data_IF_461819061879
#
_entry.id   IF_461819061879
#
_cell.length_a   1.000
_cell.length_b   1.000
_cell.length_c   1.000
_cell.angle_alpha   90.00
_cell.angle_beta   90.00
_cell.angle_gamma   90.00
#
_symmetry.space_group_name_H-M   'P 1'
#
loop_
_entity.id
_entity.type
_entity.pdbx_description
1 polymer ?
#
# COMPACT_ATOMS: atom_id res chain seq x y z
N UNK A 1 -40.15 10.86 15.61
CA UNK A 1 -38.86 10.22 16.06
C UNK A 1 -37.81 11.02 15.80
N UNK A 2 -37.66 12.23 14.82
CA UNK A 2 -36.81 13.07 14.27
C UNK A 2 -36.42 13.82 15.34
N UNK A 3 -37.55 14.61 15.76
CA UNK A 3 -37.82 16.31 16.66
C UNK A 3 -37.36 15.73 18.00
N UNK A 4 -37.09 14.31 18.72
CA UNK A 4 -36.60 14.20 19.79
C UNK A 4 -35.21 13.76 20.18
N UNK A 5 -34.78 13.26 18.69
CA UNK A 5 -33.18 13.02 18.55
C UNK A 5 -32.73 14.19 18.04
N UNK A 6 -33.14 15.19 17.89
CA UNK A 6 -33.13 16.94 17.16
C UNK A 6 -32.68 17.74 18.64
N UNK A 7 -33.88 17.54 19.27
CA UNK A 7 -33.63 18.41 20.80
C UNK A 7 -32.68 17.60 21.90
N UNK A 8 -32.15 16.09 21.88
CA UNK A 8 -31.30 15.91 22.41
C UNK A 8 -30.13 15.75 22.06
N UNK A 9 -29.64 16.12 20.67
CA UNK A 9 -28.45 16.52 20.02
C UNK A 9 -28.09 18.38 20.41
N UNK A 10 -28.97 19.23 20.35
CA UNK A 10 -29.24 20.59 20.97
C UNK A 10 -28.66 20.41 22.14
N UNK A 11 -29.17 19.64 23.02
CA UNK A 11 -29.21 19.80 24.56
C UNK A 11 -27.64 19.62 24.78
N UNK A 12 -27.09 18.31 24.35
CA UNK A 12 -25.85 17.82 24.54
C UNK A 12 -24.99 18.62 23.37
N UNK A 13 -25.27 18.95 22.39
CA UNK A 13 -23.96 20.80 22.09
C UNK A 13 -23.91 21.89 22.71
N UNK A 14 -25.05 22.18 23.22
CA UNK A 14 -25.41 23.35 24.02
C UNK A 14 -24.28 23.02 25.08
N UNK A 15 -24.02 22.03 26.05
CA UNK A 15 -23.83 21.84 27.17
C UNK A 15 -22.04 21.50 27.22
N UNK A 16 -21.84 21.31 26.09
CA UNK A 16 -20.20 20.93 25.89
C UNK A 16 -19.38 22.32 25.35
N UNK A 17 -18.28 22.17 25.68
CA UNK A 17 -16.80 23.38 26.23
C UNK A 17 -16.52 24.07 24.48
N UNK A 18 -16.41 24.93 24.67
CA UNK A 18 -15.89 25.80 23.20
C UNK A 18 -14.75 25.10 22.49
N UNK A 19 -14.11 23.98 22.94
CA UNK A 19 -12.81 23.75 22.17
C UNK A 19 -13.59 22.43 21.25
N UNK A 20 -14.67 22.50 20.98
CA UNK A 20 -14.83 21.54 19.84
C UNK A 20 -15.15 22.13 18.43
N UNK A 21 -14.82 21.40 17.62
CA UNK A 21 -14.83 21.81 16.56
C UNK A 21 -16.47 21.35 15.93
N UNK A 22 -17.08 21.99 15.60
CA UNK A 22 -18.85 21.81 15.36
C UNK A 22 -19.11 22.16 13.73
N UNK A 23 -18.75 20.57 12.41
CA UNK A 23 -19.00 20.62 11.67
C UNK A 23 -20.71 20.11 11.47
N UNK A 24 -21.60 21.07 10.46
CA UNK A 24 -22.74 21.00 10.69
C UNK A 24 -22.88 20.92 9.33
N UNK A 25 -23.86 19.67 8.78
CA UNK A 25 -24.25 19.11 7.71
C UNK A 25 -26.38 19.23 7.63
N UNK A 26 -26.24 19.78 6.87
CA UNK A 26 -28.28 20.09 6.90
C UNK A 26 -28.27 18.94 5.99
N UNK A 27 -29.34 18.54 6.02
CA UNK A 27 -30.02 17.19 5.44
C UNK A 27 -31.50 18.08 5.91
N UNK A 28 -31.77 19.07 5.13
CA UNK A 28 -33.22 19.58 5.37
C UNK A 28 -33.75 19.57 3.59
N UNK A 29 -33.05 19.24 2.71
CA UNK A 29 -33.43 18.89 1.33
C UNK A 29 -32.51 17.67 0.28
N UNK A 30 -33.01 16.83 0.11
CA UNK A 30 -32.25 15.84 -0.60
C UNK A 30 -31.73 16.53 -1.95
N UNK A 31 -30.87 15.70 -2.66
CA UNK A 31 -30.17 16.01 -3.95
C UNK A 31 -31.21 15.89 -5.34
N UNK A 32 -32.61 15.12 -4.67
CA UNK A 32 -33.54 15.03 -5.62
C UNK A 32 -34.51 16.19 -5.44
N UNK A 33 -34.33 17.02 -4.17
CA UNK A 33 -35.52 18.54 -3.64
C UNK A 33 -36.55 17.93 -3.44
N UNK A 34 -36.58 16.29 -2.37
CA UNK A 34 -37.03 16.49 -1.57
C UNK A 34 -37.31 16.98 0.20
N UNK A 35 -38.29 17.60 0.50
CA UNK A 35 -37.81 18.07 2.26
C UNK A 35 -38.17 17.72 3.36
N UNK A 36 -36.84 17.19 4.07
CA UNK A 36 -36.27 16.23 5.00
C UNK A 36 -36.72 16.06 6.43
N UNK A 37 -36.60 18.14 6.85
CA UNK A 37 -36.37 18.39 8.41
C UNK A 37 -38.09 19.47 8.35
N UNK A 38 -39.09 19.27 9.60
CA UNK A 38 -39.84 19.61 9.39
C UNK A 38 -39.79 21.36 10.02
N UNK A 39 -40.71 22.49 9.78
CA UNK A 39 -40.15 24.05 10.15
C UNK A 39 -39.85 24.23 10.92
N UNK A 40 -39.99 23.33 12.48
CA UNK A 40 -40.09 23.69 14.22
C UNK A 40 -38.82 23.36 14.33
N UNK A 41 -38.02 22.55 13.09
CA UNK A 41 -36.59 22.23 13.75
C UNK A 41 -35.90 22.91 12.97
N UNK A 42 -36.03 23.66 11.46
CA UNK A 42 -35.43 24.78 11.15
C UNK A 42 -35.29 26.15 12.06
N UNK A 43 -36.69 26.04 12.26
CA UNK A 43 -35.43 27.76 13.70
C UNK A 43 -35.09 27.38 14.23
N UNK A 44 -35.09 25.72 14.96
CA UNK A 44 -34.03 25.68 15.98
C UNK A 44 -32.35 25.70 16.01
N UNK A 45 -32.70 25.00 14.55
CA UNK A 45 -31.03 24.84 13.96
C UNK A 45 -30.77 26.30 13.92
N UNK A 46 -31.23 26.96 13.07
CA UNK A 46 -30.73 28.80 12.66
C UNK A 46 -30.59 29.32 14.21
N UNK A 47 -31.45 29.28 15.40
CA UNK A 47 -31.55 29.99 16.20
C UNK A 47 -30.42 29.75 17.58
N UNK A 48 -30.01 28.22 17.62
CA UNK A 48 -29.34 27.73 18.55
C UNK A 48 -28.35 27.19 18.25
N UNK A 49 -28.38 26.03 16.83
CA UNK A 49 -26.71 25.34 16.19
C UNK A 49 -25.83 26.40 15.44
N UNK A 50 -26.81 27.33 14.37
CA UNK A 50 -25.59 27.48 13.30
C UNK A 50 -24.65 28.42 14.28
N UNK A 51 -25.04 29.37 15.24
CA UNK A 51 -23.95 30.39 15.93
C UNK A 51 -22.98 29.31 16.84
N UNK A 52 -22.98 27.68 17.00
CA UNK A 52 -21.78 27.48 17.51
C UNK A 52 -21.03 26.60 16.25
N UNK A 53 -21.82 26.29 14.95
CA UNK A 53 -21.22 26.10 13.98
C UNK A 53 -19.94 26.10 13.75
N UNK A 54 -18.57 25.53 13.82
CA UNK A 54 -17.27 26.05 13.47
C UNK A 54 -17.30 26.26 11.60
N UNK A 55 -18.52 25.16 10.74
CA UNK A 55 -18.03 25.16 9.44
C UNK A 55 -20.06 25.01 9.47
N UNK A 56 -20.68 25.08 8.75
CA UNK A 56 -21.73 25.10 8.07
C UNK A 56 -21.64 24.24 6.07
N UNK A 57 -22.13 24.15 5.43
CA UNK A 57 -21.77 23.11 4.48
C UNK A 57 -23.22 23.16 3.43
N UNK A 58 -23.95 23.69 3.09
CA UNK A 58 -25.45 23.70 2.78
C UNK A 58 -25.15 23.67 0.94
N UNK A 59 -25.78 22.90 0.22
CA UNK A 59 -26.16 22.67 -0.97
C UNK A 59 -27.00 24.53 -1.50
N UNK A 60 -26.85 24.32 -2.70
CA UNK A 60 -27.65 25.36 -3.01
C UNK A 60 -29.00 25.87 -2.52
N UNK A 61 -29.74 24.78 -3.10
CA UNK A 61 -31.56 24.13 -2.05
C UNK A 61 -31.13 25.07 -0.83
N UNK A 62 -30.44 24.34 0.26
CA UNK A 62 -30.13 24.37 1.43
C UNK A 62 -29.95 25.40 1.80
N UNK A 63 -29.23 26.34 1.21
CA UNK A 63 -28.89 27.48 1.53
C UNK A 63 -30.06 28.47 1.16
N UNK A 64 -30.18 28.45 0.15
CA UNK A 64 -31.65 29.30 -0.41
C UNK A 64 -32.84 28.98 0.64
N UNK A 65 -33.39 27.84 0.90
CA UNK A 65 -33.81 27.67 2.46
C UNK A 65 -33.73 28.69 3.54
N UNK A 66 -31.98 28.68 3.82
CA UNK A 66 -32.17 29.24 4.84
C UNK A 66 -32.27 31.04 5.05
N UNK A 67 -32.06 31.40 3.87
CA UNK A 67 -32.09 32.95 3.38
C UNK A 67 -33.62 33.20 3.34
N UNK A 68 -34.61 32.63 3.05
CA UNK A 68 -35.44 32.66 2.53
C UNK A 68 -36.74 32.49 4.55
N UNK A 69 -35.65 31.31 4.83
CA UNK A 69 -36.73 31.66 6.62
C UNK A 69 -35.84 32.64 7.59
N UNK A 70 -34.74 33.33 6.96
CA UNK A 70 -34.61 34.38 7.50
C UNK A 70 -34.94 35.94 6.98
N UNK A 71 -36.07 35.69 5.87
CA UNK A 71 -36.52 36.77 5.60
C UNK A 71 -36.01 37.84 4.19
N UNK A 72 -34.52 36.97 3.17
CA UNK A 72 -34.15 37.51 2.68
C UNK A 72 -35.34 36.34 1.50
N UNK A 73 -34.95 36.91 0.20
CA UNK A 73 -35.25 36.93 -1.31
C UNK A 73 -34.62 35.65 -1.62
N UNK A 74 -35.29 34.60 -2.55
CA UNK A 74 -34.83 33.49 -3.29
C UNK A 74 -33.60 34.07 -4.14
N UNK A 75 -32.48 33.56 -4.25
CA UNK A 75 -31.10 33.72 -4.80
C UNK A 75 -31.30 32.51 -6.50
N UNK A 76 -31.37 33.00 -7.22
CA UNK A 76 -30.84 32.43 -8.65
C UNK A 76 -29.73 32.51 -8.72
N UNK A 77 -29.03 31.04 -9.17
CA UNK A 77 -27.38 30.68 -9.42
C UNK A 77 -27.28 30.74 -11.09
N UNK A 78 -27.08 32.27 -11.37
CA UNK A 78 -26.89 32.16 -12.97
C UNK A 78 -24.80 32.78 -13.20
N UNK A 79 -24.09 32.25 -12.27
CA UNK A 79 -22.97 32.91 -12.09
C UNK A 79 -22.46 32.34 -10.85
N UNK A 80 -20.71 31.79 -10.97
CA UNK A 80 -20.47 31.91 -9.76
C UNK A 80 -20.61 32.80 -9.23
N UNK A 81 -20.21 33.91 -9.22
CA UNK A 81 -20.65 35.41 -8.63
C UNK A 81 -21.83 35.11 -7.34
N UNK A 82 -22.87 34.87 -8.37
CA UNK A 82 -24.10 34.87 -7.32
C UNK A 82 -23.80 33.54 -6.54
N UNK A 83 -22.87 32.78 -6.08
CA UNK A 83 -22.47 31.12 -5.57
C UNK A 83 -21.78 32.32 -4.02
N UNK A 84 -21.29 33.02 -4.81
CA UNK A 84 -20.67 33.71 -3.55
C UNK A 84 -21.46 34.60 -2.56
N UNK A 85 -22.32 35.53 -3.66
CA UNK A 85 -22.73 35.76 -3.27
C UNK A 85 -23.89 35.55 -1.83
N UNK A 86 -24.70 34.53 -2.24
CA UNK A 86 -25.19 33.41 -1.33
C UNK A 86 -24.81 33.08 -0.06
N UNK A 87 -23.05 32.49 -0.31
CA UNK A 87 -22.58 32.57 0.66
C UNK A 87 -22.10 33.03 1.77
N UNK A 88 -21.76 34.31 0.89
CA UNK A 88 -21.66 35.95 2.20
C UNK A 88 -23.35 35.94 2.82
N UNK A 89 -23.87 35.55 2.47
CA UNK A 89 -25.27 36.10 2.68
C UNK A 89 -25.58 35.15 3.59
N UNK A 90 -25.25 33.84 3.69
CA UNK A 90 -25.59 32.66 4.59
C UNK A 90 -24.62 32.97 5.47
N UNK A 91 -23.17 33.42 5.35
CA UNK A 91 -22.59 33.59 6.46
C UNK A 91 -22.89 34.67 7.64
N UNK A 92 -23.52 35.28 7.20
CA UNK A 92 -24.21 36.16 7.99
C UNK A 92 -25.21 36.14 9.21
N UNK A 93 -25.89 34.72 8.94
CA UNK A 93 -27.06 33.98 10.06
C UNK A 93 -26.40 33.56 10.51
N UNK A 94 -24.96 33.74 10.93
CA UNK A 94 -23.86 33.16 12.09
C UNK A 94 -22.90 32.10 12.60
N UNK A 95 -22.90 31.35 11.02
CA UNK A 95 -22.29 30.29 11.39
C UNK A 95 -20.27 31.04 11.01
N UNK A 96 -19.62 30.54 11.81
CA UNK A 96 -18.10 30.88 11.47
C UNK A 96 -17.66 30.85 10.10
N UNK A 97 -17.67 29.80 10.09
CA UNK A 97 -17.48 29.36 8.46
C UNK A 97 -18.35 29.02 7.82
N UNK A 98 -18.79 29.17 6.27
CA UNK A 98 -19.79 28.37 4.95
C UNK A 98 -19.04 28.27 3.86
N UNK A 99 -19.18 26.96 3.77
CA UNK A 99 -18.62 26.22 2.57
C UNK A 99 -19.96 25.82 1.34
N UNK A 100 -20.75 26.74 0.44
CA UNK A 100 -21.55 26.97 -0.08
C UNK A 100 -21.55 25.27 -1.48
N UNK A 101 -21.99 24.80 -1.40
CA UNK A 101 -21.09 23.65 -2.37
C UNK A 101 -21.96 23.52 -3.53
N UNK A 102 -21.58 23.81 -4.68
CA UNK A 102 -22.07 24.11 -6.07
C UNK A 102 -22.34 22.84 -7.21
N UNK A 103 -22.30 21.78 -6.14
CA UNK A 103 -22.98 20.62 -6.91
C UNK A 103 -24.27 20.50 -7.84
N UNK A 104 -25.23 21.01 -7.41
CA UNK A 104 -26.92 21.61 -8.17
C UNK A 104 -26.84 22.18 -8.92
N UNK A 105 -25.75 23.69 -8.99
CA UNK A 105 -25.67 23.98 -10.44
C UNK A 105 -24.15 24.47 -11.25
N UNK A 106 -23.95 23.44 -11.62
CA UNK A 106 -22.56 23.31 -12.60
C UNK A 106 -22.66 24.64 -13.11
N UNK A 107 -21.45 25.25 -13.83
CA UNK A 107 -21.01 25.50 -14.60
C UNK A 107 -20.47 25.80 -16.23
N UNK A 108 -20.08 26.11 -17.04
CA UNK A 108 -19.52 26.70 -18.49
C UNK A 108 -18.27 26.90 -17.35
N UNK A 109 -16.93 26.67 -18.52
CA UNK A 109 -15.45 27.50 -17.45
C UNK A 109 -15.48 28.98 -17.79
N UNK A 110 -16.59 29.41 -18.43
CA UNK A 110 -16.57 30.94 -18.46
C UNK A 110 -17.14 31.67 -16.85
N UNK A 111 -17.68 30.40 -16.03
CA UNK A 111 -18.51 30.70 -14.85
C UNK A 111 -19.87 30.94 -14.72
N UNK A 112 -20.47 30.65 -16.01
CA UNK A 112 -21.81 31.06 -16.77
C UNK A 112 -22.61 29.66 -15.70
N UNK A 113 -24.10 29.39 -15.44
CA UNK A 113 -24.68 28.79 -15.33
C UNK A 113 -24.66 27.71 -16.64
N UNK A 114 -24.51 26.48 -16.49
CA UNK A 114 -24.70 25.41 -17.58
C UNK A 114 -26.35 24.79 -17.46
N UNK A 115 -26.96 25.26 -18.70
CA UNK A 115 -28.35 25.37 -18.82
C UNK A 115 -28.61 23.61 -19.33
N UNK A 116 -27.56 23.08 -20.14
CA UNK A 116 -28.19 21.49 -20.57
C UNK A 116 -26.64 21.08 -19.85
N UNK A 117 -27.06 19.71 -20.50
CA UNK A 117 -25.84 18.48 -20.21
C UNK A 117 -24.42 18.39 -20.65
N UNK A 118 -24.29 19.23 -22.12
CA UNK A 118 -23.44 19.56 -22.57
C UNK A 118 -22.39 20.72 -22.23
N UNK A 119 -23.03 21.83 -21.51
CA UNK A 119 -22.47 22.59 -21.31
C UNK A 119 -21.85 22.70 -19.46
N UNK A 120 -22.35 21.50 -18.79
CA UNK A 120 -21.54 21.38 -17.57
C UNK A 120 -20.09 20.99 -17.56
N UNK A 121 -19.00 21.82 -17.29
CA UNK A 121 -18.12 21.49 -17.59
C UNK A 121 -17.15 21.90 -16.12
N UNK A 122 -18.09 22.73 -15.41
CA UNK A 122 -16.67 22.65 -13.97
C UNK A 122 -17.82 22.42 -12.49
N UNK A 123 -17.43 22.30 -11.28
CA UNK A 123 -18.36 22.65 -10.37
C UNK A 123 -17.53 23.72 -9.41
N UNK A 124 -18.08 24.71 -8.81
CA UNK A 124 -17.58 25.74 -8.06
C UNK A 124 -17.67 25.40 -6.46
N UNK A 125 -17.25 25.10 -5.68
CA UNK A 125 -17.40 25.23 -4.13
C UNK A 125 -16.91 26.74 -3.27
N UNK A 126 -17.68 27.68 -2.89
CA UNK A 126 -17.33 28.76 -2.37
C UNK A 126 -17.61 28.79 -0.79
N UNK A 127 -16.23 28.85 -0.31
CA UNK A 127 -16.09 29.12 1.35
C UNK A 127 -16.03 30.28 1.82
N UNK A 128 -16.38 30.83 2.75
CA UNK A 128 -16.69 32.29 3.42
C UNK A 128 -15.91 31.72 4.76
N UNK A 129 -15.38 33.02 5.64
CA UNK A 129 -15.08 33.10 6.35
C UNK A 129 -14.10 34.02 7.28
N UNK A 130 -13.60 34.17 8.39
CA UNK A 130 -12.47 35.10 8.82
C UNK A 130 -11.25 35.32 8.03
N UNK A 131 -11.15 36.47 8.17
CA UNK A 131 -9.93 36.55 6.98
C UNK A 131 -8.46 36.53 7.81
N UNK A 132 -7.27 35.76 7.65
CA UNK A 132 -6.08 35.53 8.04
C UNK A 132 -5.91 36.63 9.43
N UNK A 133 -5.61 35.95 10.47
CA UNK A 133 -4.96 36.77 11.52
C UNK A 133 -3.75 38.14 11.24
N UNK A 134 -4.58 39.49 11.65
CA UNK A 134 -3.49 40.62 11.29
C UNK A 134 -4.07 41.75 9.89
N UNK A 135 -5.12 40.77 9.23
CA UNK A 135 -5.89 41.57 7.87
C UNK A 135 -6.58 42.78 8.46
N UNK A 136 -6.18 43.89 8.19
CA UNK A 136 -7.11 45.05 8.60
C UNK A 136 -8.59 44.87 8.21
N UNK A 137 -9.22 45.29 9.55
CA UNK A 137 -11.02 45.91 9.49
C UNK A 137 -11.29 46.62 8.57
N UNK A 138 -12.46 46.54 8.13
CA UNK A 138 -13.07 47.78 7.03
C UNK A 138 -12.82 48.63 7.67
N UNK A 139 -13.44 49.83 7.01
CA UNK A 139 -13.12 51.36 7.27
C UNK A 139 -14.58 51.30 8.19
N UNK A 140 -15.55 50.37 8.57
CA UNK A 140 -16.57 50.10 9.30
C UNK A 140 -16.31 49.73 10.17
N UNK A 141 -15.69 48.90 10.45
CA UNK A 141 -14.58 48.13 11.73
C UNK A 141 -15.18 46.45 11.86
N UNK A 142 -15.92 46.41 11.06
CA UNK A 142 -16.17 44.40 10.61
C UNK A 142 -14.83 43.52 10.46
N UNK A 143 -14.74 42.79 10.79
CA UNK A 143 -14.03 41.92 10.45
C UNK A 143 -14.21 41.09 8.75
N UNK A 144 -13.06 41.55 8.18
CA UNK A 144 -13.13 41.12 7.01
C UNK A 144 -13.16 39.44 6.54
N UNK A 145 -13.98 39.55 5.77
CA UNK A 145 -14.02 38.01 5.35
C UNK A 145 -13.07 37.66 4.06
N UNK A 146 -12.65 36.29 4.29
CA UNK A 146 -12.43 35.90 2.94
C UNK A 146 -13.18 34.93 2.09
N UNK A 147 -13.00 34.64 0.47
CA UNK A 147 -13.66 34.03 0.07
C UNK A 147 -12.79 33.29 -0.61
N UNK A 148 -13.13 32.01 -0.51
CA UNK A 148 -11.88 30.95 -1.63
C UNK A 148 -13.00 30.42 -2.47
N UNK A 149 -13.23 30.42 -3.87
CA UNK A 149 -12.97 29.42 -5.12
C UNK A 149 -12.41 28.27 -4.88
N UNK A 150 -13.35 26.91 -5.09
CA UNK A 150 -12.44 25.91 -5.60
C UNK A 150 -13.37 24.88 -6.37
N UNK A 151 -12.61 25.13 -7.53
CA UNK A 151 -13.26 25.05 -9.27
C UNK A 151 -12.65 23.49 -8.79
N UNK A 152 -13.51 22.17 -9.52
CA UNK A 152 -13.46 21.07 -10.20
C UNK A 152 -13.96 20.44 -11.35
N UNK A 153 -13.74 19.58 -12.36
CA UNK A 153 -14.08 19.34 -13.03
C UNK A 153 -15.89 18.58 -12.82
N UNK A 154 -16.27 18.66 -13.57
CA UNK A 154 -17.88 18.63 -13.87
C UNK A 154 -17.52 16.94 -13.89
N UNK A 155 -18.00 16.07 -13.44
CA UNK A 155 -18.13 14.32 -13.58
C UNK A 155 -19.49 14.32 -13.87
N UNK A 156 -19.84 13.27 -14.81
CA UNK A 156 -21.02 12.88 -15.44
C UNK A 156 -21.07 11.42 -14.46
N UNK A 157 -22.13 11.34 -13.44
CA UNK A 157 -21.77 10.10 -12.15
C UNK A 157 -23.51 10.35 -11.77
N UNK A 158 -24.20 8.74 -11.68
CA UNK A 158 -25.03 8.81 -11.14
C UNK A 158 -25.06 8.16 -9.96
N UNK A 159 -23.49 8.22 -9.49
CA UNK A 159 -22.91 7.86 -7.92
C UNK A 159 -22.54 9.24 -7.22
N UNK A 160 -23.68 9.91 -6.97
CA UNK A 160 -23.65 10.83 -6.02
C UNK A 160 -24.05 10.95 -4.46
N UNK A 161 -24.95 9.63 -4.56
CA UNK A 161 -25.71 9.96 -3.18
C UNK A 161 -24.18 9.80 -2.26
N UNK A 162 -24.66 10.50 -0.82
CA UNK A 162 -23.85 10.67 0.12
C UNK A 162 -22.83 11.77 0.02
N UNK A 163 -22.79 12.01 -0.82
CA UNK A 163 -21.93 13.25 -1.33
C UNK A 163 -21.45 14.55 -0.09
N UNK A 164 -22.46 14.67 0.21
CA UNK A 164 -22.93 15.89 1.88
C UNK A 164 -22.40 15.30 2.97
N UNK A 165 -22.52 14.46 3.00
CA UNK A 165 -22.37 13.67 4.44
C UNK A 165 -20.85 13.33 4.29
N UNK A 166 -20.08 12.42 3.39
CA UNK A 166 -19.10 12.46 3.42
C UNK A 166 -17.84 13.91 3.16
N UNK A 167 -18.27 14.86 2.31
CA UNK A 167 -17.86 15.96 2.40
C UNK A 167 -17.25 16.33 4.30
N UNK A 168 -18.50 16.60 4.67
CA UNK A 168 -18.53 17.58 5.95
C UNK A 168 -17.43 16.65 6.98
N UNK A 169 -17.69 14.97 7.05
CA UNK A 169 -17.04 14.03 7.42
C UNK A 169 -15.79 14.08 7.13
N UNK A 170 -15.72 13.94 6.10
CA UNK A 170 -14.02 14.74 5.42
C UNK A 170 -13.06 15.80 6.26
N UNK A 171 -14.44 16.69 5.89
CA UNK A 171 -13.41 17.94 6.41
C UNK A 171 -13.37 17.98 8.34
N UNK A 172 -14.75 17.58 9.05
CA UNK A 172 -14.16 17.32 10.30
C UNK A 172 -13.17 16.45 10.79
N UNK A 173 -12.49 15.17 10.33
CA UNK A 173 -11.36 14.29 10.17
C UNK A 173 -10.27 15.12 10.11
N UNK A 174 -10.27 16.49 8.69
CA UNK A 174 -8.84 16.55 8.74
C UNK A 174 -8.88 17.85 9.59
N UNK A 175 -9.82 18.62 10.41
CA UNK A 175 -9.85 19.65 11.22
C UNK A 175 -9.25 18.86 12.38
N UNK A 176 -9.80 17.86 12.88
CA UNK A 176 -9.56 16.80 14.50
C UNK A 176 -8.00 16.33 14.27
N UNK A 177 -7.65 16.58 13.21
CA UNK A 177 -5.97 16.20 12.85
C UNK A 177 -5.14 17.40 12.77
N UNK A 178 -5.71 18.92 12.83
CA UNK A 178 -4.97 19.84 12.78
C UNK A 178 -5.07 20.35 11.75
N UNK A 179 -5.18 20.39 10.61
CA UNK A 179 -5.14 21.15 9.26
C UNK A 179 -6.10 22.84 9.43
N UNK A 180 -5.87 23.61 8.60
CA UNK A 180 -6.19 25.06 8.67
C UNK A 180 -7.70 24.67 7.60
N UNK A 181 -8.25 25.68 7.99
CA UNK A 181 -9.75 25.27 7.20
C UNK A 181 -9.89 25.48 5.85
N UNK A 182 -8.86 26.03 5.20
CA UNK A 182 -9.02 25.85 3.58
C UNK A 182 -8.47 24.72 3.34
N UNK A 183 -7.46 24.46 3.91
CA UNK A 183 -6.70 23.06 3.92
C UNK A 183 -7.08 21.93 3.84
N UNK A 184 -8.44 21.87 5.18
CA UNK A 184 -9.42 20.84 5.59
C UNK A 184 -10.10 20.72 4.32
N UNK A 185 -10.62 21.69 3.96
CA UNK A 185 -12.26 21.80 2.99
C UNK A 185 -11.57 21.67 1.51
N UNK A 186 -10.47 21.85 1.06
CA UNK A 186 -10.02 21.55 -0.27
C UNK A 186 -9.21 20.30 0.04
N UNK A 187 -9.25 19.57 0.89
CA UNK A 187 -8.99 17.77 1.20
C UNK A 187 -10.27 17.37 1.33
N UNK A 188 -11.07 17.44 1.97
CA UNK A 188 -12.58 17.21 1.55
C UNK A 188 -13.42 17.11 0.23
N UNK A 189 -13.52 17.70 -0.47
CA UNK A 189 -13.53 18.37 -1.88
C UNK A 189 -12.62 16.88 -2.65
N UNK A 190 -11.57 17.13 -2.64
CA UNK A 190 -10.41 16.34 -3.24
C UNK A 190 -10.97 14.57 -3.07
N UNK A 191 -11.47 14.33 -1.76
CA UNK A 191 -11.65 13.35 -1.12
C UNK A 191 -13.02 12.67 -2.42
N UNK A 192 -14.04 13.27 -2.02
CA UNK A 192 -15.28 13.39 -2.45
C UNK A 192 -15.21 13.12 -4.38
N UNK A 193 -14.64 13.90 -4.74
CA UNK A 193 -14.00 14.14 -6.38
C UNK A 193 -13.28 12.42 -6.93
N UNK A 194 -12.57 12.23 -5.89
CA UNK A 194 -12.10 10.64 -6.07
C UNK A 194 -13.14 9.60 -5.55
N UNK A 195 -14.19 9.87 -4.74
CA UNK A 195 -14.76 8.86 -4.49
C UNK A 195 -16.27 8.83 -5.43
N UNK A 196 -16.31 9.76 -6.24
CA UNK A 196 -17.41 9.83 -7.53
C UNK A 196 -16.58 9.14 -8.75
N UNK A 197 -15.39 9.55 -8.77
CA UNK A 197 -14.81 9.56 -10.09
C UNK A 197 -14.36 7.80 -9.94
N UNK A 198 -13.96 6.71 -9.19
CA UNK A 198 -13.55 5.03 -8.51
C UNK A 198 -15.30 4.93 -8.55
N UNK A 199 -16.34 5.39 -8.61
CA UNK A 199 -17.34 4.85 -7.77
C UNK A 199 -17.75 3.06 -8.61
N UNK A 200 -18.07 1.79 -7.61
CA UNK A 200 -18.01 1.16 -8.12
C UNK A 200 -18.93 0.76 -8.65
N UNK A 201 -20.20 1.54 -9.12
CA UNK A 201 -21.39 1.04 -10.25
C UNK A 201 -22.43 0.48 -9.21
N UNK A 202 -22.47 0.22 -8.22
CA UNK A 202 -23.52 -0.42 -7.33
C UNK A 202 -24.94 0.26 -7.77
N UNK A 203 -25.78 -0.70 -7.96
CA UNK A 203 -27.27 -0.44 -8.08
C UNK A 203 -28.25 0.70 -9.18
N UNK A 204 -29.17 0.38 -9.51
CA UNK A 204 -29.43 0.97 -10.90
C UNK A 204 -30.42 2.41 -11.01
N UNK A 205 -30.25 2.70 -9.50
CA UNK A 205 -30.43 4.48 -9.23
C UNK A 205 -28.77 5.31 -9.16
N UNK A 206 -29.73 5.81 -7.89
CA UNK A 206 -27.99 6.88 -7.70
C UNK A 206 -27.59 6.26 -6.65
N UNK A 207 -26.31 5.70 -7.09
CA UNK A 207 -25.31 4.92 -6.20
C UNK A 207 -24.42 5.32 -5.24
N UNK A 208 -24.11 4.29 -4.73
CA UNK A 208 -22.73 4.94 -3.41
C UNK A 208 -21.26 5.92 -3.91
N UNK A 209 -20.90 5.79 -3.07
CA UNK A 209 -19.38 6.68 -3.82
C UNK A 209 -18.43 5.47 -3.56
N UNK A 210 -17.36 5.33 -3.70
CA UNK A 210 -16.44 4.49 -3.41
C UNK A 210 -15.34 5.38 -2.71
N UNK A 211 -15.42 5.40 -0.48
CA UNK A 211 -14.59 5.66 0.80
C UNK A 211 -13.23 5.31 0.37
N UNK A 212 -13.13 4.00 -0.34
CA UNK A 212 -11.88 3.23 -0.31
C UNK A 212 -10.99 3.54 -1.11
N UNK A 213 -11.19 4.74 -2.38
CA UNK A 213 -10.42 4.93 -3.52
C UNK A 213 -8.86 5.27 -3.06
N UNK A 214 -8.78 5.44 -1.58
CA UNK A 214 -7.13 5.66 -1.48
C UNK A 214 -6.86 4.38 -0.26
N UNK A 215 -7.34 3.69 -0.29
CA UNK A 215 -6.93 2.03 0.64
C UNK A 215 -6.60 0.94 -0.16
N UNK A 216 -5.68 1.19 0.03
CA UNK A 216 -5.12 -0.80 -0.45
C UNK A 216 -4.93 -1.99 0.09
N UNK A 217 -5.90 -3.17 -0.18
CA UNK A 217 -5.37 -4.42 0.56
C UNK A 217 -4.21 -5.59 -0.35
N UNK A 218 -3.33 -5.79 0.38
CA UNK A 218 -2.30 -7.08 0.18
C UNK A 218 -3.60 -7.92 -0.08
N UNK A 219 -2.69 -8.59 -1.25
CA UNK A 219 -3.40 -10.14 -1.80
C UNK A 219 -2.75 -11.30 -0.15
N UNK A 220 -2.69 -11.21 0.16
CA UNK A 220 -2.16 -12.05 1.42
C UNK A 220 -2.38 -11.38 2.79
N UNK A 221 -2.91 -12.31 3.76
CA UNK A 221 -2.63 -12.16 5.28
C UNK A 221 -1.43 -11.91 5.82
N UNK A 222 -1.38 -11.11 7.00
CA UNK A 222 0.34 -11.06 7.86
C UNK A 222 0.20 -12.40 7.89
N UNK A 223 1.58 -13.04 8.12
CA UNK A 223 2.23 -14.32 8.49
C UNK A 223 2.18 -15.76 7.19
N UNK A 224 1.73 -14.75 5.95
CA UNK A 224 1.67 -15.92 5.12
C UNK A 224 1.64 -15.03 3.70
N UNK A 225 2.87 -14.51 3.03
CA UNK A 225 3.16 -13.93 2.60
C UNK A 225 3.83 -15.40 1.54
N UNK A 226 4.98 -16.16 2.50
CA UNK A 226 5.77 -17.24 1.68
C UNK A 226 4.71 -18.01 1.36
N UNK A 227 3.37 -18.18 2.15
CA UNK A 227 2.51 -19.43 1.76
C UNK A 227 1.91 -19.04 0.37
N UNK A 228 1.67 -17.26 0.51
CA UNK A 228 0.74 -16.97 -1.03
C UNK A 228 2.25 -17.02 -2.24
N UNK A 229 3.39 -16.63 -1.88
CA UNK A 229 4.40 -16.37 -2.58
C UNK A 229 4.69 -18.09 -3.52
N UNK A 230 4.85 -19.16 -2.68
CA UNK A 230 5.01 -20.56 -3.23
C UNK A 230 3.92 -20.87 -3.74
N UNK A 231 2.35 -20.70 -3.14
CA UNK A 231 1.39 -21.22 -4.00
C UNK A 231 0.97 -20.57 -5.61
N UNK A 232 1.54 -19.91 -5.69
CA UNK A 232 1.12 -18.56 -6.79
C UNK A 232 1.25 -19.59 -8.12
N UNK A 233 0.81 -19.94 -9.02
CA UNK A 233 0.24 -20.01 -10.20
C UNK A 233 1.25 -20.12 -11.32
N UNK A 234 2.17 -18.83 -11.10
CA UNK A 234 3.00 -18.70 -12.04
C UNK A 234 4.86 -18.46 -10.74
N UNK A 235 4.65 -19.10 -9.77
CA UNK A 235 5.97 -19.37 -9.13
C UNK A 235 5.83 -20.77 -8.30
N UNK A 236 4.74 -21.56 -8.32
CA UNK A 236 5.02 -23.34 -7.80
C UNK A 236 5.20 -24.00 -8.67
N UNK A 237 4.74 -23.57 -10.45
CA UNK A 237 6.18 -25.35 -11.05
C UNK A 237 7.36 -24.55 -11.34
N UNK A 238 8.05 -23.15 -11.39
CA UNK A 238 9.48 -23.10 -10.61
C UNK A 238 10.38 -23.63 -9.74
N UNK A 239 9.11 -23.47 -8.64
CA UNK A 239 9.65 -23.78 -7.87
C UNK A 239 9.79 -25.02 -7.23
N UNK A 240 8.77 -25.67 -7.60
CA UNK A 240 8.92 -27.09 -7.80
C UNK A 240 10.10 -28.12 -8.41
N UNK A 241 10.49 -27.78 -9.66
CA UNK A 241 11.15 -27.70 -10.54
C UNK A 241 12.76 -27.75 -9.81
N UNK A 242 12.81 -26.38 -8.84
CA UNK A 242 13.79 -25.95 -8.38
C UNK A 242 14.28 -27.44 -7.52
N UNK A 243 13.01 -27.23 -6.09
CA UNK A 243 13.32 -28.54 -5.06
C UNK A 243 13.67 -29.76 -5.76
N UNK A 244 12.77 -30.41 -6.45
CA UNK A 244 12.72 -31.50 -7.00
C UNK A 244 13.51 -31.52 -8.52
N UNK A 245 14.73 -31.01 -8.54
CA UNK A 245 15.68 -31.29 -9.67
C UNK A 245 16.26 -32.46 -9.90
N UNK A 246 16.58 -33.14 -10.99
CA UNK A 246 17.09 -34.28 -11.52
C UNK A 246 18.40 -34.39 -10.57
N UNK A 247 18.79 -33.49 -10.62
CA UNK A 247 20.45 -33.52 -9.89
C UNK A 247 20.21 -33.64 -8.74
N UNK A 248 19.82 -32.87 -8.18
CA UNK A 248 19.13 -33.08 -6.35
C UNK A 248 18.75 -34.60 -5.49
N UNK A 249 17.11 -34.74 -6.93
CA UNK A 249 16.77 -36.69 -6.64
C UNK A 249 18.38 -37.49 -6.82
N UNK A 250 18.99 -37.21 -7.79
CA UNK A 250 19.68 -38.03 -7.77
C UNK A 250 20.99 -38.08 -6.37
N UNK A 251 20.97 -36.74 -6.11
CA UNK A 251 21.62 -36.93 -4.28
C UNK A 251 21.34 -37.53 -3.68
N UNK A 252 19.88 -37.74 -3.71
CA UNK A 252 19.10 -38.65 -2.39
C UNK A 252 19.10 -39.77 -3.01
N UNK A 253 19.77 -39.78 -3.88
CA UNK A 253 19.09 -41.62 -4.37
C UNK A 253 20.86 -42.20 -3.95
N UNK A 254 21.69 -41.21 -4.20
CA UNK A 254 22.48 -41.78 -3.92
C UNK A 254 23.36 -42.00 -5.12
N UNK A 255 23.19 -41.72 -6.31
CA UNK A 255 23.07 -42.46 -7.98
C UNK A 255 23.47 -40.88 -8.57
N UNK A 256 24.08 -39.81 -8.20
CA UNK A 256 24.76 -38.58 -8.97
C UNK A 256 26.11 -38.93 -9.24
N UNK A 257 26.46 -38.85 -10.44
CA UNK A 257 27.75 -39.13 -10.73
C UNK A 257 28.43 -38.05 -9.32
N UNK A 258 29.92 -38.65 -9.17
CA UNK A 258 30.90 -38.25 -8.51
C UNK A 258 31.74 -36.78 -8.63
N UNK A 259 32.00 -37.08 -10.14
CA UNK A 259 32.81 -35.88 -10.75
C UNK A 259 31.79 -34.35 -10.66
N UNK A 260 30.07 -34.91 -11.34
CA UNK A 260 29.59 -33.88 -11.24
C UNK A 260 29.11 -33.17 -9.72
N UNK A 261 29.36 -33.81 -8.65
CA UNK A 261 28.99 -33.55 -7.64
C UNK A 261 30.09 -32.69 -7.35
N UNK A 262 31.54 -33.25 -7.71
CA UNK A 262 32.96 -32.14 -7.09
C UNK A 262 32.54 -30.59 -8.17
N UNK A 263 32.18 -30.75 -9.66
CA UNK A 263 31.88 -29.44 -10.28
C UNK A 263 31.17 -28.58 -9.47
N UNK A 264 30.14 -29.58 -8.91
CA UNK A 264 29.08 -28.40 -8.06
C UNK A 264 29.87 -27.44 -7.04
N UNK A 265 30.87 -28.67 -5.90
CA UNK A 265 30.90 -28.07 -5.06
C UNK A 265 32.33 -26.63 -4.95
N UNK A 266 33.41 -27.17 -6.68
CA UNK A 266 33.83 -26.11 -6.63
C UNK A 266 33.07 -24.66 -7.22
N UNK A 267 32.23 -25.06 -7.74
CA UNK A 267 31.23 -23.29 -8.43
C UNK A 267 30.56 -23.14 -7.00
N UNK A 268 30.24 -24.05 -6.06
CA UNK A 268 28.90 -23.74 -4.80
C UNK A 268 30.35 -22.47 -3.52
N UNK A 269 31.38 -22.93 -3.63
CA UNK A 269 33.22 -22.41 -3.16
C UNK A 269 32.76 -20.52 -3.68
N UNK A 270 32.75 -20.79 -5.27
CA UNK A 270 33.03 -19.42 -5.93
C UNK A 270 31.56 -18.52 -5.57
N UNK A 271 30.37 -19.41 -5.70
CA UNK A 271 28.68 -18.73 -5.34
C UNK A 271 29.01 -18.26 -4.26
N UNK A 272 29.36 -18.64 -2.65
CA UNK A 272 29.81 -18.20 -1.38
C UNK A 272 30.72 -17.16 -1.27
N UNK A 273 31.05 -16.68 -2.21
CA UNK A 273 31.98 -15.57 -1.79
C UNK A 273 30.99 -14.33 -2.68
N UNK A 274 30.57 -14.82 -3.44
CA UNK A 274 29.75 -13.65 -3.95
C UNK A 274 28.50 -13.75 -3.05
N UNK A 275 27.81 -14.70 -2.71
CA UNK A 275 26.85 -14.49 -1.67
C UNK A 275 27.28 -13.32 -0.41
N UNK A 276 28.20 -13.82 0.06
CA UNK A 276 28.71 -12.85 1.06
C UNK A 276 28.75 -11.42 0.58
N UNK A 277 29.45 -11.23 -0.72
CA UNK A 277 29.35 -10.19 -1.15
C UNK A 277 27.54 -9.35 -1.13
N UNK A 278 26.62 -10.07 -1.79
CA UNK A 278 25.45 -9.78 -1.58
C UNK A 278 24.86 -9.57 -0.53
N UNK A 279 25.13 -9.71 0.87
CA UNK A 279 24.83 -9.81 1.60
C UNK A 279 25.60 -8.64 2.68
N UNK A 280 26.72 -8.15 2.36
CA UNK A 280 27.78 -7.38 2.62
C UNK A 280 27.21 -5.83 2.12
N UNK A 281 26.83 -6.17 0.61
CA UNK A 281 25.52 -5.00 0.11
C UNK A 281 24.15 -4.70 0.62
N UNK A 282 23.73 -6.09 1.37
CA UNK A 282 22.25 -5.90 2.30
C UNK A 282 22.47 -4.79 3.47
N UNK A 283 23.76 -5.53 4.40
CA UNK A 283 24.17 -4.61 5.43
C UNK A 283 24.21 -3.26 5.10
N UNK A 284 24.48 -2.82 3.64
CA UNK A 284 25.40 -1.73 3.50
C UNK A 284 23.74 -0.88 3.23
N UNK A 285 22.56 -1.34 2.39
CA UNK A 285 21.09 -0.89 2.22
C UNK A 285 20.42 -0.81 3.29
N UNK A 286 20.37 -1.43 4.65
CA UNK A 286 19.78 -1.85 5.45
C UNK A 286 19.66 -0.10 6.29
N UNK A 287 18.52 0.08 6.81
CA UNK A 287 17.92 1.42 7.35
C UNK A 287 18.21 1.51 8.81
N UNK A 288 18.27 0.31 9.54
CA UNK A 288 17.98 0.49 10.93
C UNK A 288 18.99 -0.79 11.65
N UNK A 289 19.38 -0.86 13.08
CA UNK A 289 21.06 -1.13 13.06
C UNK A 289 21.02 -2.69 13.30
N UNK A 290 19.64 -3.43 13.66
CA UNK A 290 19.26 -4.67 13.24
C UNK A 290 20.00 -5.79 12.15
N UNK A 291 19.18 -5.13 11.01
CA UNK A 291 19.05 -5.78 9.89
C UNK A 291 20.52 -5.38 9.14
N UNK A 292 21.08 -4.22 9.91
CA UNK A 292 22.90 -4.22 9.27
C UNK A 292 23.56 -4.82 10.18
N UNK A 293 23.07 -5.57 11.53
CA UNK A 293 23.83 -6.78 12.07
C UNK A 293 23.62 -8.14 11.86
N UNK A 294 22.19 -8.04 11.19
CA UNK A 294 21.53 -9.13 10.72
C UNK A 294 22.23 -9.73 9.60
N UNK A 295 22.60 -9.10 8.41
CA UNK A 295 23.47 -9.45 7.31
C UNK A 295 24.81 -9.48 7.49
N UNK A 296 25.44 -8.70 8.06
CA UNK A 296 26.75 -8.76 8.98
C UNK A 296 27.08 -9.94 9.27
N UNK A 297 26.27 -10.47 10.47
CA UNK A 297 26.30 -12.34 11.13
C UNK A 297 26.31 -12.74 9.40
N UNK A 298 25.76 -12.93 9.00
CA UNK A 298 25.68 -14.11 7.38
C UNK A 298 26.67 -13.78 6.65
N UNK A 299 27.46 -12.46 6.74
CA UNK A 299 28.98 -12.36 6.08
C UNK A 299 30.40 -12.57 6.84
N UNK A 300 30.03 -13.47 8.05
CA UNK A 300 30.60 -13.67 8.96
C UNK A 300 30.35 -15.24 8.74
N UNK A 301 29.24 -15.30 8.86
CA UNK A 301 28.98 -17.38 8.83
C UNK A 301 29.29 -17.78 7.60
N UNK A 302 29.14 -16.93 6.61
CA UNK A 302 29.57 -17.79 5.48
C UNK A 302 31.19 -17.72 5.26
N UNK A 303 32.08 -16.78 6.08
CA UNK A 303 33.43 -17.03 6.43
C UNK A 303 34.06 -18.22 7.08
N UNK A 304 33.14 -18.30 8.21
CA UNK A 304 33.69 -19.31 8.71
C UNK A 304 32.81 -20.82 8.02
N UNK A 305 32.14 -21.23 8.08
CA UNK A 305 31.34 -21.98 6.77
C UNK A 305 32.10 -22.22 5.78
N UNK A 306 32.66 -21.44 5.16
CA UNK A 306 33.83 -22.13 4.25
C UNK A 306 34.72 -22.84 4.05
N UNK A 307 35.19 -22.89 5.49
CA UNK A 307 36.50 -23.52 5.71
C UNK A 307 35.91 -24.91 6.42
N UNK A 308 34.37 -25.19 6.61
CA UNK A 308 33.70 -26.69 6.84
C UNK A 308 33.72 -26.97 5.35
N UNK A 309 33.65 -26.21 4.43
CA UNK A 309 33.47 -26.16 3.37
C UNK A 309 34.18 -27.49 2.36
N UNK A 310 35.57 -25.96 2.99
CA UNK A 310 36.71 -26.37 2.11
C UNK A 310 37.66 -27.98 2.95
N UNK A 311 37.41 -28.01 4.39
CA UNK A 311 37.30 -29.61 4.53
C UNK A 311 36.92 -31.20 3.94
N UNK A 312 35.30 -30.41 3.93
CA UNK A 312 34.54 -31.33 3.39
C UNK A 312 34.71 -31.59 1.87
N UNK A 313 35.41 -30.83 1.09
CA UNK A 313 35.97 -30.93 0.03
C UNK A 313 37.41 -31.53 -0.67
N UNK A 314 38.19 -31.58 0.56
CA UNK A 314 39.01 -32.45 0.75
C UNK A 314 38.62 -34.37 0.84
N UNK A 315 37.84 -34.23 1.07
CA UNK A 315 37.04 -35.81 1.14
C UNK A 315 36.91 -36.45 0.18
N UNK A 316 36.58 -34.77 -1.10
CA UNK A 316 36.43 -35.44 -2.36
C UNK A 316 38.03 -35.47 -2.99
N UNK A 317 39.14 -35.27 -2.28
CA UNK A 317 40.36 -35.16 -3.25
C UNK A 317 40.12 -33.61 -4.04
N UNK A 318 39.32 -32.48 -3.28
CA UNK A 318 39.53 -30.99 -3.85
C UNK A 318 39.81 -30.65 -2.81
N UNK A 319 41.57 -29.75 -3.67
CA UNK A 319 42.03 -28.96 -2.84
C UNK A 319 41.61 -27.65 -2.86
N UNK A 320 42.28 -26.49 -1.88
CA UNK A 320 42.00 -25.24 -1.42
C UNK A 320 42.40 -24.24 -2.97
N UNK A 321 43.55 -25.11 -3.53
CA UNK A 321 43.93 -24.19 -4.45
C UNK A 321 43.56 -24.35 -5.53
N UNK A 322 42.84 -25.44 -5.76
CA UNK A 322 41.98 -25.76 -6.89
C UNK A 322 40.82 -25.12 -7.15
N UNK A 323 40.29 -24.84 -6.05
CA UNK A 323 38.42 -24.13 -5.11
C UNK A 323 39.14 -22.56 -6.16
N UNK A 324 40.24 -22.00 -5.61
CA UNK A 324 40.22 -20.61 -5.57
C UNK A 324 41.02 -20.08 -7.10
N UNK A 325 41.39 -21.33 -7.93
CA UNK A 325 41.63 -21.17 -9.20
C UNK A 325 40.22 -21.56 -9.96
N UNK A 326 39.26 -22.25 -9.71
CA UNK A 326 38.01 -22.31 -10.15
C UNK A 326 37.22 -21.30 -11.11
N UNK A 327 37.29 -21.24 -12.24
CA UNK A 327 37.06 -20.39 -13.55
C UNK A 327 35.31 -20.18 -13.20
N UNK A 328 34.85 -19.15 -13.00
CA UNK A 328 33.20 -19.48 -12.66
C UNK A 328 32.74 -19.94 -13.92
N UNK A 329 31.63 -20.97 -13.45
CA UNK A 329 30.59 -21.56 -14.88
C UNK A 329 29.81 -20.25 -15.45
N UNK A 330 29.41 -20.14 -16.33
CA UNK A 330 28.26 -19.02 -17.24
C UNK A 330 27.15 -19.03 -16.30
N UNK A 331 26.99 -20.46 -15.44
CA UNK A 331 25.13 -20.30 -14.99
C UNK A 331 25.86 -19.49 -13.54
N UNK A 332 26.43 -20.06 -12.77
CA UNK A 332 27.10 -19.08 -11.69
C UNK A 332 27.30 -17.71 -11.74
N UNK A 333 28.21 -17.55 -12.77
CA UNK A 333 28.50 -15.80 -13.02
C UNK A 333 26.95 -15.30 -13.90
N UNK A 334 25.95 -16.03 -14.60
CA UNK A 334 24.92 -15.35 -14.30
C UNK A 334 23.85 -15.18 -12.99
N UNK A 335 23.62 -15.94 -12.04
CA UNK A 335 22.79 -16.21 -11.12
C UNK A 335 24.25 -15.05 -10.18
N UNK A 336 24.94 -15.40 -9.75
CA UNK A 336 25.61 -13.86 -8.86
C UNK A 336 25.64 -12.30 -9.29
N UNK A 337 25.93 -12.44 -10.83
CA UNK A 337 25.58 -11.21 -11.16
C UNK A 337 24.00 -10.63 -11.14
N UNK A 338 22.73 -11.51 -11.26
CA UNK A 338 21.60 -11.20 -11.09
C UNK A 338 21.11 -10.79 -9.50
N UNK A 339 21.96 -11.62 -8.66
CA UNK A 339 21.90 -10.95 -7.03
C UNK A 339 22.38 -9.73 -7.28
N UNK A 340 23.10 -9.39 -7.27
CA UNK A 340 24.07 -8.46 -7.33
C UNK A 340 23.56 -6.97 -8.15
N UNK A 341 23.13 -7.30 -8.95
CA UNK A 341 22.59 -6.09 -10.19
C UNK A 341 20.67 -5.70 -9.15
N UNK A 342 20.30 -7.04 -9.01
CA UNK A 342 18.99 -6.46 -7.75
C UNK A 342 19.19 -5.73 -7.05
N UNK A 343 20.60 -6.37 -6.18
CA UNK A 343 21.00 -5.43 -5.14
C UNK A 343 21.82 -3.84 -5.52
N UNK A 344 21.94 -3.97 -6.91
CA UNK A 344 22.53 -2.27 -6.85
C UNK A 344 21.21 -1.69 -7.19
N UNK A 345 20.55 -1.91 -8.25
CA UNK A 345 19.38 -1.48 -9.20
C UNK A 345 17.95 -1.21 -8.37
N UNK A 346 17.65 -2.10 -7.18
CA UNK A 346 16.79 -2.31 -6.68
C UNK A 346 16.92 -1.79 -4.92
N UNK A 347 15.81 -1.72 -3.85
CA UNK A 347 15.55 -1.35 -2.40
C UNK A 347 16.14 -2.80 -2.01
N UNK A 348 16.37 -2.47 -0.17
CA UNK A 348 17.27 -3.65 0.12
C UNK A 348 16.03 -4.80 0.41
N UNK A 349 15.07 -4.84 0.21
CA UNK A 349 13.83 -6.03 0.49
C UNK A 349 13.84 -6.67 -1.12
N UNK A 350 14.29 -6.06 -1.94
CA UNK A 350 14.30 -7.04 -3.21
C UNK A 350 15.90 -8.19 -3.39
N UNK A 351 16.59 -7.16 -2.71
CA UNK A 351 17.66 -7.79 -2.94
C UNK A 351 17.63 -9.11 -1.51
N UNK A 352 16.44 -9.11 -0.53
CA UNK A 352 16.27 -10.26 0.08
C UNK A 352 15.56 -11.00 -0.35
N UNK A 353 14.61 -11.01 -1.55
CA UNK A 353 13.63 -11.40 -2.18
C UNK A 353 14.70 -12.50 -2.84
N UNK A 354 15.58 -11.63 -4.11
CA UNK A 354 16.56 -12.46 -4.50
C UNK A 354 17.49 -13.42 -3.94
N UNK A 355 17.60 -13.02 -2.72
CA UNK A 355 18.74 -14.11 -2.09
C UNK A 355 17.16 -15.39 -1.62
N UNK A 356 16.43 -15.43 -1.42
CA UNK A 356 15.43 -16.30 -0.77
C UNK A 356 15.33 -17.57 -1.33
N UNK A 357 15.32 -17.84 -2.62
CA UNK A 357 15.64 -19.08 -3.32
C UNK A 357 16.72 -19.93 -2.95
N UNK A 358 17.70 -19.42 -2.56
CA UNK A 358 18.88 -20.11 -2.25
C UNK A 358 18.78 -20.31 -0.41
N UNK A 359 18.49 -19.66 0.43
CA UNK A 359 18.28 -20.02 1.69
C UNK A 359 16.83 -21.17 2.35
N UNK A 360 15.53 -20.84 1.49
CA UNK A 360 14.45 -21.05 1.72
C UNK A 360 14.59 -23.08 0.60
N UNK A 361 15.26 -23.07 -0.08
CA UNK A 361 15.32 -23.79 -1.32
C UNK A 361 15.96 -25.01 -0.85
N UNK A 362 17.16 -24.82 -0.31
CA UNK A 362 18.60 -25.43 -0.02
C UNK A 362 17.60 -26.31 1.41
N UNK A 363 17.01 -25.62 2.31
CA UNK A 363 16.50 -26.08 3.60
C UNK A 363 15.45 -26.91 2.78
N UNK A 364 14.33 -26.61 2.21
CA UNK A 364 13.38 -27.53 1.15
C UNK A 364 13.79 -28.75 0.86
N UNK A 365 14.77 -28.78 -0.23
CA UNK A 365 15.51 -29.92 -0.70
C UNK A 365 15.69 -31.00 0.35
N UNK A 366 16.86 -30.34 1.51
CA UNK A 366 17.24 -31.11 2.01
C UNK A 366 16.32 -31.51 3.71
N UNK A 367 15.42 -31.06 3.79
CA UNK A 367 13.96 -31.67 4.57
C UNK A 367 13.48 -32.53 3.55
N UNK A 368 12.89 -32.61 1.92
CA UNK A 368 12.50 -33.43 1.40
C UNK A 368 13.06 -34.73 0.88
N UNK A 369 14.61 -34.84 0.91
CA UNK A 369 15.70 -35.62 0.58
C UNK A 369 15.74 -36.46 1.91
N UNK A 370 15.84 -35.86 3.27
CA UNK A 370 16.25 -36.35 4.56
C UNK A 370 14.68 -37.20 4.97
N UNK A 371 13.55 -36.86 4.14
CA UNK A 371 12.62 -37.43 5.19
C UNK A 371 11.65 -38.48 3.79
N UNK A 372 12.25 -38.49 2.79
CA UNK A 372 12.12 -39.36 1.60
C UNK A 372 11.91 -41.13 1.79
N UNK A 373 11.07 -41.80 1.89
CA UNK A 373 11.55 -43.13 1.59
C UNK A 373 12.50 -43.39 0.28
N UNK A 374 12.32 -43.02 -0.35
CA UNK A 374 13.02 -43.35 -1.65
C UNK A 374 14.62 -42.80 -1.74
N UNK A 375 14.63 -42.05 -0.67
CA UNK A 375 16.75 -41.82 0.06
C UNK A 375 17.26 -42.92 0.31
N UNK A 376 18.27 -42.55 -0.52
CA UNK A 376 19.27 -43.36 0.60
C UNK A 376 20.03 -42.87 1.47
N UNK A 377 19.85 -43.41 3.04
CA UNK A 377 20.28 -42.63 4.56
C UNK A 377 21.15 -42.90 4.95
N UNK A 378 22.48 -42.28 5.65
CA UNK A 378 23.30 -42.85 6.23
C UNK A 378 24.58 -42.82 5.33
N UNK A 379 25.94 -42.12 5.58
CA UNK A 379 26.88 -42.24 5.57
C UNK A 379 27.85 -43.51 4.53
N UNK A 380 27.03 -44.58 4.75
CA UNK A 380 27.88 -45.50 4.13
C UNK A 380 26.83 -46.24 2.94
N UNK A 381 25.26 -45.49 2.52
CA UNK A 381 24.63 -45.88 1.84
C UNK A 381 24.20 -44.73 0.56
N UNK A 382 25.23 -43.44 1.24
CA UNK A 382 24.78 -41.99 0.01
C UNK A 382 26.17 -41.44 0.31
N UNK A 383 26.69 -41.45 -0.40
CA UNK A 383 27.96 -40.56 -0.68
C UNK A 383 27.84 -39.49 -0.42
N UNK A 384 26.40 -38.68 -0.35
CA UNK A 384 25.78 -37.37 -0.23
C UNK A 384 25.31 -36.91 1.00
N UNK A 385 25.66 -37.94 1.87
CA UNK A 385 24.26 -37.85 3.50
C UNK A 385 24.74 -36.93 4.08
N UNK A 386 26.32 -36.49 4.18
CA UNK A 386 26.63 -35.70 5.21
C UNK A 386 26.48 -34.12 4.84
N UNK A 387 25.69 -33.74 3.23
CA UNK A 387 25.81 -32.40 2.43
C UNK A 387 24.20 -32.32 2.82
N UNK A 388 23.20 -33.60 2.80
CA UNK A 388 21.62 -33.58 2.96
C UNK A 388 21.21 -33.39 4.69
N UNK A 389 22.38 -33.98 5.54
CA UNK A 389 22.20 -33.85 7.16
C UNK A 389 22.70 -32.31 7.72
N UNK A 390 23.79 -31.35 6.98
CA UNK A 390 23.58 -30.33 7.74
C UNK A 390 22.84 -29.41 6.90
N UNK A 391 22.14 -29.55 5.69
CA UNK A 391 21.06 -28.43 4.99
C UNK A 391 19.70 -28.67 6.63
N UNK A 392 19.68 -29.80 6.91
CA UNK A 392 18.51 -29.69 8.42
C UNK A 392 18.89 -29.56 9.39
N UNK A 393 20.31 -29.47 9.70
CA UNK A 393 20.66 -29.30 11.31
C UNK A 393 20.19 -28.08 11.61
N UNK A 394 20.11 -28.15 12.84
CA UNK A 394 19.67 -27.06 13.89
C UNK A 394 19.91 -25.49 13.82
N UNK A 395 21.20 -25.33 13.40
CA UNK A 395 21.81 -23.82 12.72
C UNK A 395 21.15 -23.94 11.52
N UNK A 396 20.89 -24.80 10.36
CA UNK A 396 20.61 -23.92 9.32
C UNK A 396 18.99 -23.38 9.14
N UNK A 397 18.63 -24.90 9.95
CA UNK A 397 16.93 -24.15 10.54
C UNK A 397 16.83 -23.50 10.87
N UNK A 398 17.55 -22.75 12.05
CA UNK A 398 17.60 -21.62 12.51
C UNK A 398 17.43 -20.46 11.52
N UNK A 399 18.26 -20.16 10.65
CA UNK A 399 18.96 -19.49 9.55
C UNK A 399 17.49 -19.36 8.71
N UNK A 400 16.80 -20.09 7.89
CA UNK A 400 15.80 -20.35 7.33
C UNK A 400 14.58 -20.12 7.90
N UNK A 401 14.17 -19.95 9.47
CA UNK A 401 13.09 -19.41 10.14
C UNK A 401 13.06 -18.09 10.15
N UNK A 402 14.69 -17.44 10.44
CA UNK A 402 15.04 -16.13 10.56
C UNK A 402 14.56 -15.70 9.74
N UNK A 403 15.04 -15.98 7.85
CA UNK A 403 15.01 -15.42 6.94
C UNK A 403 13.15 -15.26 6.42
N UNK A 404 12.57 -16.35 7.00
CA UNK A 404 11.33 -16.37 6.28
C UNK A 404 10.56 -15.59 7.75
N UNK A 405 10.73 -15.32 9.03
CA UNK A 405 10.38 -14.00 9.71
C UNK A 405 10.67 -12.68 9.29
N UNK A 406 11.78 -12.75 8.63
CA UNK A 406 12.36 -11.73 7.99
C UNK A 406 11.10 -11.04 6.60
N UNK A 407 11.23 -12.06 6.04
CA UNK A 407 10.21 -12.21 4.74
C UNK A 407 8.88 -11.68 4.96
N UNK A 408 8.19 -12.35 6.02
CA UNK A 408 6.76 -12.07 6.35
C UNK A 408 6.70 -10.98 6.96
N UNK A 409 7.49 -9.88 7.51
CA UNK A 409 7.76 -9.01 8.47
C UNK A 409 7.92 -7.57 7.56
N UNK A 410 8.23 -7.89 6.86
CA UNK A 410 8.37 -6.50 5.18
C UNK A 410 7.72 -6.60 4.30
N UNK A 411 7.10 -8.08 3.76
CA UNK A 411 6.15 -8.19 2.83
C UNK A 411 5.21 -6.78 3.42
N UNK A 412 4.37 -7.16 4.18
CA UNK A 412 3.22 -6.24 4.71
C UNK A 412 3.49 -4.79 4.71
N UNK A 413 4.33 -4.31 4.39
CA UNK A 413 5.10 -3.23 4.55
C UNK A 413 4.78 -2.56 2.46
N UNK A 414 4.54 -3.39 1.87
CA UNK A 414 4.66 -3.59 0.17
C UNK A 414 3.48 -2.65 -0.17
N UNK A 415 3.43 -2.14 -1.58
CA UNK A 415 2.08 -1.76 -2.20
C UNK A 415 2.00 -3.15 -2.90
N UNK A 416 0.62 -3.72 -3.10
CA UNK A 416 0.14 -4.44 -4.10
C UNK A 416 1.38 -5.00 -5.63
N UNK A 417 1.35 -3.81 -6.16
CA UNK A 417 2.06 -3.23 -7.68
C UNK A 417 3.59 -3.47 -6.94
N UNK A 418 4.11 -3.55 -5.99
CA UNK A 418 5.43 -3.81 -5.57
C UNK A 418 5.22 -5.47 -5.35
N UNK A 419 4.53 -6.16 -4.80
CA UNK A 419 4.51 -7.88 -4.39
C UNK A 419 4.54 -7.99 -5.56
N UNK A 420 3.80 -7.58 -6.89
CA UNK A 420 3.93 -8.48 -8.56
C UNK A 420 5.70 -8.48 -9.05
N UNK A 421 5.91 -6.94 -8.58
CA UNK A 421 7.41 -7.31 -9.05
C UNK A 421 8.17 -7.88 -8.18
N UNK A 422 8.26 -7.89 -6.86
CA UNK A 422 9.16 -9.39 -6.07
C UNK A 422 9.28 -10.57 -6.39
N UNK A 423 7.89 -10.46 -7.00
CA UNK A 423 7.89 -12.36 -6.93
C UNK A 423 8.09 -12.10 -8.44
N UNK A 424 8.23 -11.58 -9.39
CA UNK A 424 9.04 -11.51 -10.82
C UNK A 424 10.68 -11.83 -9.98
N UNK A 425 11.16 -10.97 -9.36
CA UNK A 425 12.20 -11.32 -8.68
C UNK A 425 12.74 -12.64 -8.29
N UNK A 426 11.77 -13.07 -7.58
CA UNK A 426 12.39 -14.43 -6.74
C UNK A 426 11.82 -15.67 -8.38
N UNK A 427 10.93 -15.16 -8.65
CA UNK A 427 10.85 -15.94 -10.13
C UNK A 427 11.81 -16.64 -10.76
N UNK A 428 12.93 -15.45 -11.28
CA UNK A 428 13.96 -15.41 -11.77
C UNK A 428 15.36 -15.67 -11.16
N UNK A 429 15.17 -15.21 -10.08
CA UNK A 429 16.32 -15.98 -8.68
C UNK A 429 16.68 -17.66 -8.68
N UNK A 430 14.97 -18.34 -8.83
CA UNK A 430 14.58 -19.53 -8.82
C UNK A 430 15.58 -20.02 -10.16
N UNK A 431 14.81 -19.55 -11.17
CA UNK A 431 15.74 -20.07 -12.37
C UNK A 431 17.00 -19.80 -12.48
N UNK A 432 17.68 -18.84 -12.00
CA UNK A 432 18.87 -19.05 -11.79
C UNK A 432 19.57 -20.18 -10.90
N UNK A 433 18.64 -20.41 -9.71
CA UNK A 433 19.43 -21.89 -9.29
C UNK A 433 19.07 -23.38 -9.54
N UNK A 434 18.12 -23.07 -10.47
CA UNK A 434 17.81 -24.11 -11.90
C UNK A 434 19.19 -24.57 -12.71
N UNK A 435 19.72 -23.16 -12.81
CA UNK A 435 20.77 -23.16 -13.64
C UNK A 435 21.97 -23.65 -13.43
N UNK A 436 22.16 -23.43 -12.02
CA UNK A 436 22.91 -23.84 -11.06
C UNK A 436 22.76 -25.42 -11.04
N UNK A 437 22.11 -25.64 -11.11
CA UNK A 437 22.21 -27.20 -10.94
C UNK A 437 22.40 -28.26 -11.90
N UNK A 438 21.78 -27.42 -13.24
CA UNK A 438 21.94 -28.00 -14.55
C UNK A 438 23.26 -27.57 -15.25
N UNK A 439 24.59 -26.73 -14.54
CA UNK A 439 26.05 -26.89 -14.76
C UNK A 439 26.61 -28.43 -14.60
N UNK A 440 26.21 -29.39 -14.85
CA UNK A 440 26.99 -30.83 -14.60
C UNK A 440 25.74 -31.80 -14.90
N UNK A 441 26.15 -33.30 -15.35
CA UNK A 441 24.84 -33.73 -16.17
C UNK A 441 24.77 -34.94 -14.77
N UNK A 442 23.47 -35.04 -14.42
CA UNK A 442 23.03 -35.88 -13.46
C UNK A 442 22.94 -37.56 -13.27
N UNK A 443 23.02 -37.83 -14.46
CA UNK A 443 23.58 -39.31 -15.04
C UNK A 443 24.77 -39.48 -15.79
N UNK A 444 25.22 -40.93 -15.62
CA UNK A 444 26.74 -40.88 -15.95
C UNK A 444 26.12 -41.63 -17.90
N UNK A 445 26.27 -40.36 -19.04
CA UNK A 445 26.35 -40.61 -20.23
C UNK A 445 26.79 -41.88 -20.73
N UNK A 446 28.10 -42.75 -19.92
CA UNK A 446 29.23 -44.03 -20.42
C UNK A 446 28.07 -44.52 -19.71
N UNK A 447 26.97 -44.87 -19.52
CA UNK A 447 26.29 -46.08 -19.06
C UNK A 447 24.31 -46.44 -19.66
N UNK A 448 24.03 -45.16 -20.35
CA UNK A 448 23.00 -45.17 -21.10
C UNK A 448 23.50 -46.24 -22.56
#
# INVERSE_FOLDING_TARGET
>A
MFEGAFRSVLSRTTSMSPIYTYTFTQVMIATTGAELLPNSASRALREKLLPLATILTPNVPEANTLLLEAGHDKHLVQSVADLEEIALKVQKLGSKWVLVKGGHSPFRRDGTEAKTEDEKEIVVNVLVGPAAEGTKRDVEGEEKLQVVKIEMPYQRSRNTHGTGCSLASAIASNLAKGMDMVSAVKAGIRYVDAAIRTAPGLGQGNGPLNHFHSVKALPFSPGHFLDYLLERPDVAPVWDRYIHHPFVMAMGDGTLPRESFKGYLMQDYVYLIHYARANALASYKAKNIEDVAGSAAIVANCFREMSLHVQYCAGFGISKEQMEKTEEHQACTAYTRYVLDIGQSEDWFALQIALAPCLLGYGAIAKHLHTSPTSKTGEHENLYWSWIANYVADDYTTAVQAGRELLERHAVLQSPGRVEELVGVFVHATKMEIGFWEMFPYKDEKKA
#
